data_IF_750469577579
#
_entry.id   IF_750469577579
#
_cell.length_a   1.000
_cell.length_b   1.000
_cell.length_c   1.000
_cell.angle_alpha   90.00
_cell.angle_beta   90.00
_cell.angle_gamma   90.00
#
_symmetry.space_group_name_H-M   'P 1'
#
loop_
_entity.id
_entity.type
_entity.pdbx_description
1 polymer ?
#
# COMPACT_ATOMS: atom_id res chain seq x y z
N UNK A 1 5.97 14.33 -3.32
CA UNK A 1 4.09 13.81 -2.88
C UNK A 1 4.05 13.40 -4.22
N UNK A 2 3.48 13.59 -5.15
CA UNK A 2 3.18 11.93 -6.14
C UNK A 2 3.74 10.82 -6.32
N UNK A 3 4.78 10.93 -6.37
CA UNK A 3 5.53 9.32 -6.73
C UNK A 3 5.20 8.39 -5.32
N UNK A 4 5.06 9.26 -3.95
CA UNK A 4 5.00 8.61 -2.97
C UNK A 4 3.16 8.01 -3.09
N UNK A 5 2.25 8.67 -3.45
CA UNK A 5 0.94 8.40 -3.87
C UNK A 5 0.98 7.67 -4.62
N UNK A 6 1.79 7.53 -6.07
CA UNK A 6 1.81 5.98 -6.76
C UNK A 6 2.39 5.00 -6.24
N UNK A 7 3.30 5.03 -5.51
CA UNK A 7 3.64 3.53 -4.94
C UNK A 7 2.69 3.40 -3.88
N UNK A 8 1.71 4.09 -3.15
CA UNK A 8 0.43 4.13 -2.11
C UNK A 8 -0.42 3.47 -2.95
N UNK A 9 -0.46 3.85 -3.91
CA UNK A 9 -2.21 3.01 -4.99
C UNK A 9 -1.39 1.74 -5.28
N UNK A 10 -0.14 1.62 -5.52
CA UNK A 10 0.12 0.51 -5.70
C UNK A 10 0.36 -0.45 -5.02
N UNK A 11 0.91 -0.42 -3.55
CA UNK A 11 1.09 -1.44 -2.76
C UNK A 11 -0.05 -1.16 -1.78
N UNK A 12 -1.30 -0.39 -2.02
CA UNK A 12 -2.25 -0.49 -1.23
C UNK A 12 -3.40 -1.60 -2.14
N UNK A 13 -3.44 -1.59 -3.52
CA UNK A 13 -4.16 -2.47 -4.40
C UNK A 13 -3.64 -4.36 -4.06
N UNK A 14 -2.66 -4.22 -3.75
CA UNK A 14 -2.45 -5.30 -3.24
C UNK A 14 -3.02 -6.07 -2.22
N UNK A 15 -3.96 -5.85 -1.36
CA UNK A 15 -4.56 -5.66 -0.32
C UNK A 15 -5.99 -6.94 -0.53
N UNK A 16 -6.10 -6.49 -1.80
CA UNK A 16 -7.60 -7.04 -2.27
C UNK A 16 -6.97 -7.93 -3.66
N UNK A 17 -7.98 -8.63 -4.24
CA UNK A 17 -7.75 -9.11 -5.59
C UNK A 17 -8.43 -8.06 -6.65
N UNK A 18 -9.03 -7.34 -6.09
CA UNK A 18 -10.00 -5.94 -7.29
C UNK A 18 -8.68 -4.82 -7.29
N UNK A 19 -9.10 -4.48 -9.21
CA UNK A 19 -8.08 -3.28 -9.28
C UNK A 19 -6.75 -3.29 -9.48
N UNK A 20 -6.17 -4.53 -9.25
CA UNK A 20 -4.54 -4.81 -10.02
C UNK A 20 -5.24 -6.30 -10.45
N UNK A 21 -4.26 -6.46 -11.95
CA UNK A 21 -4.45 -7.61 -12.64
C UNK A 21 -3.61 -8.51 -11.99
N UNK A 22 -2.94 -8.51 -11.14
CA UNK A 22 -1.54 -9.43 -10.97
C UNK A 22 -2.40 -10.52 -9.73
N UNK A 23 -3.22 -9.08 -8.67
CA UNK A 23 -3.79 -9.84 -7.62
C UNK A 23 -5.33 -10.86 -8.09
N UNK A 24 -5.72 -9.81 -9.30
CA UNK A 24 -7.07 -10.90 -9.83
C UNK A 24 -6.68 -12.40 -10.17
N UNK A 25 -5.56 -12.60 -11.22
CA UNK A 25 -4.49 -13.74 -11.40
C UNK A 25 -4.52 -14.38 -9.92
N UNK A 26 -3.60 -13.93 -9.32
CA UNK A 26 -3.45 -14.97 -8.34
C UNK A 26 -4.73 -15.43 -7.66
N UNK A 27 -5.53 -14.45 -7.17
CA UNK A 27 -6.85 -14.92 -6.53
C UNK A 27 -7.67 -16.01 -7.60
N UNK A 28 -7.65 -15.87 -8.91
CA UNK A 28 -8.17 -16.90 -9.49
C UNK A 28 -7.01 -18.25 -10.07
N UNK A 29 -6.29 -17.94 -9.51
CA UNK A 29 -5.36 -19.81 -9.30
C UNK A 29 -5.36 -20.28 -8.44
N UNK A 30 -5.73 -19.60 -6.79
CA UNK A 30 -5.45 -19.80 -5.51
C UNK A 30 -6.84 -20.28 -5.37
N UNK A 31 -8.00 -20.31 -6.30
CA UNK A 31 -8.93 -20.84 -5.72
C UNK A 31 -9.76 -20.77 -4.42
N UNK A 32 -9.19 -19.67 -3.83
CA UNK A 32 -9.57 -19.34 -2.57
C UNK A 32 -10.51 -17.85 -2.38
N UNK A 33 -11.62 -17.88 -1.28
CA UNK A 33 -12.75 -17.01 -1.07
C UNK A 33 -12.13 -15.48 -1.27
N UNK A 34 -13.15 -14.63 -1.08
CA UNK A 34 -12.49 -13.54 -1.07
C UNK A 34 -11.65 -12.81 0.20
N UNK A 35 -12.11 -13.45 1.08
CA UNK A 35 -11.73 -12.98 2.73
C UNK A 35 -10.55 -13.78 2.80
N UNK A 36 -9.97 -14.99 2.45
CA UNK A 36 -9.09 -15.67 2.54
C UNK A 36 -8.23 -14.99 1.68
N UNK A 37 -8.11 -14.66 0.75
CA UNK A 37 -7.26 -13.68 -0.15
C UNK A 37 -6.42 -12.69 0.12
N UNK A 38 -7.64 -11.76 1.02
CA UNK A 38 -7.33 -10.68 2.29
C UNK A 38 -6.46 -11.13 2.99
N UNK A 39 -6.45 -12.00 4.03
CA UNK A 39 -5.92 -12.66 5.03
C UNK A 39 -4.62 -12.80 4.71
N UNK A 40 -4.75 -13.52 3.42
CA UNK A 40 -2.94 -13.73 3.09
C UNK A 40 -2.50 -12.88 2.63
N UNK A 41 -3.01 -11.91 1.89
CA UNK A 41 -2.06 -10.59 1.38
C UNK A 41 -1.94 -9.68 2.59
N UNK A 42 -2.45 -9.76 3.90
CA UNK A 42 -2.53 -8.77 4.64
C UNK A 42 -1.39 -8.91 5.59
N UNK A 43 0.19 -9.84 5.56
CA UNK A 43 1.29 -9.92 6.34
C UNK A 43 2.04 -8.96 5.36
N UNK A 44 1.76 -8.83 3.93
CA UNK A 44 2.87 -8.42 2.98
C UNK A 44 2.17 -6.98 2.99
N UNK A 45 1.05 -6.90 2.62
CA UNK A 45 0.38 -5.27 2.88
C UNK A 45 1.21 -4.53 3.83
N UNK A 46 1.07 -5.28 5.52
CA UNK A 46 1.07 -4.48 6.04
C UNK A 46 2.95 -4.24 6.32
N UNK A 47 4.13 -4.75 5.76
CA UNK A 47 4.77 -4.89 5.59
C UNK A 47 5.08 -3.80 4.77
N UNK A 48 4.26 -3.69 3.78
CA UNK A 48 4.79 -2.72 2.26
C UNK A 48 4.05 -1.56 3.10
N UNK A 49 3.21 -1.31 3.53
CA UNK A 49 2.63 0.21 4.72
C UNK A 49 3.88 0.34 5.38
N UNK A 50 3.87 -0.56 6.44
CA UNK A 50 5.19 0.28 7.08
C UNK A 50 6.39 0.86 6.35
N UNK A 51 6.73 0.45 5.18
CA UNK A 51 8.15 0.70 4.73
C UNK A 51 7.71 2.15 3.83
N UNK A 52 6.50 2.22 3.89
CA UNK A 52 6.15 3.55 3.19
C UNK A 52 6.10 4.99 3.99
N UNK A 53 5.20 4.55 5.21
CA UNK A 53 5.44 5.24 6.70
C UNK A 53 6.55 5.52 6.66
N UNK A 54 7.63 4.46 7.18
CA UNK A 54 9.28 4.87 7.36
C UNK A 54 9.63 5.48 6.55
N UNK A 55 9.57 5.78 5.08
CA UNK A 55 10.12 6.50 3.78
C UNK A 55 9.23 7.55 3.46
N UNK A 56 8.16 8.08 4.36
CA UNK A 56 7.77 9.15 4.53
C UNK A 56 8.67 10.47 5.72
N UNK A 57 8.38 9.46 6.76
CA UNK A 57 8.76 10.11 7.86
C UNK A 57 10.46 10.39 7.76
N UNK A 58 11.03 9.79 6.89
CA UNK A 58 12.48 10.04 6.70
C UNK A 58 13.07 11.09 5.72
N UNK A 59 11.97 11.09 4.50
CA UNK A 59 11.84 12.00 3.23
C UNK A 59 10.99 13.21 3.72
N UNK A 60 10.43 13.20 4.05
CA UNK A 60 9.15 14.21 4.57
C UNK A 60 9.47 14.89 5.86
N UNK A 61 10.27 15.19 6.60
CA UNK A 61 10.37 15.74 8.16
C UNK A 61 9.70 17.39 8.41
N UNK A 62 8.93 16.45 9.14
CA UNK A 62 7.99 17.69 10.12
C UNK A 62 9.36 19.26 9.88
N UNK A 63 9.03 20.38 8.88
CA UNK A 63 9.08 22.03 9.05
C UNK A 63 7.82 22.08 9.81
N UNK A 64 8.88 23.52 10.46
CA UNK A 64 7.54 23.94 10.96
C UNK A 64 6.94 25.52 10.43
N UNK A 65 6.08 25.32 10.31
CA UNK A 65 5.75 26.74 9.38
C UNK A 65 5.91 28.24 10.04
N UNK A 66 6.80 28.35 9.38
CA UNK A 66 6.90 30.06 10.21
C UNK A 66 6.11 30.90 9.05
N UNK A 67 4.79 31.37 9.85
CA UNK A 67 4.62 32.22 9.28
C UNK A 67 5.19 33.66 9.03
N UNK A 68 5.35 34.32 8.03
CA UNK A 68 5.76 35.68 8.03
C UNK A 68 4.43 36.63 7.79
N UNK A 69 4.72 37.27 8.82
CA UNK A 69 3.51 38.20 8.80
C UNK A 69 3.81 39.71 8.09
#
# INVERSE_FOLDING_TARGET
>A
MVIFEAIAVNAGSLLTPIGNPQNLFLWHQWKISFLDFIIKMFPVFLLLLASLIIFILVIFPSKKLSIQK
#
